data_IF_412482822487
#
_entry.id   IF_412482822487
#
_cell.length_a   1.000
_cell.length_b   1.000
_cell.length_c   1.000
_cell.angle_alpha   90.00
_cell.angle_beta   90.00
_cell.angle_gamma   90.00
#
_symmetry.space_group_name_H-M   'P 1'
#
loop_
_entity.id
_entity.type
_entity.pdbx_description
1 polymer ?
#
# COMPACT_ATOMS: atom_id res chain seq x y z
N UNK A 1 25.26 64.16 -77.62
CA UNK A 1 24.31 63.91 -77.03
C UNK A 1 23.13 62.85 -76.66
N UNK A 2 23.91 61.69 -77.00
CA UNK A 2 23.52 60.29 -76.95
C UNK A 2 24.09 59.90 -75.53
N UNK A 3 25.27 60.29 -74.45
CA UNK A 3 25.49 59.47 -73.21
C UNK A 3 24.50 59.95 -72.47
N UNK A 4 23.34 60.87 -72.38
CA UNK A 4 23.00 61.20 -71.38
C UNK A 4 21.53 60.49 -71.24
N UNK A 5 21.15 60.46 -72.28
CA UNK A 5 19.89 58.80 -72.64
C UNK A 5 19.99 58.01 -71.82
N UNK A 6 21.16 57.17 -72.35
CA UNK A 6 22.07 56.10 -71.97
C UNK A 6 22.28 55.85 -70.58
N UNK A 7 22.45 56.77 -69.64
CA UNK A 7 22.14 57.03 -68.26
C UNK A 7 21.12 57.19 -67.77
N UNK A 8 19.74 57.68 -68.65
CA UNK A 8 18.46 57.56 -67.66
C UNK A 8 18.13 56.26 -68.32
N UNK A 9 18.31 55.00 -69.12
CA UNK A 9 17.17 54.01 -69.15
C UNK A 9 18.14 52.82 -68.61
N UNK A 10 19.37 53.07 -67.72
CA UNK A 10 19.97 52.25 -66.88
C UNK A 10 19.52 52.40 -65.62
N UNK A 11 19.12 53.95 -65.35
CA UNK A 11 18.12 54.10 -64.05
C UNK A 11 16.95 53.88 -64.05
N UNK A 12 16.36 53.78 -64.95
CA UNK A 12 14.51 53.02 -64.92
C UNK A 12 15.01 51.62 -64.90
N UNK A 13 15.69 50.63 -65.75
CA UNK A 13 16.30 49.24 -65.55
C UNK A 13 16.39 48.48 -63.92
N UNK A 14 17.06 50.01 -63.03
CA UNK A 14 17.30 49.03 -61.64
C UNK A 14 15.70 49.55 -60.48
N UNK A 15 14.71 50.34 -61.27
CA UNK A 15 13.47 50.67 -60.50
C UNK A 15 12.65 49.40 -60.32
N UNK A 16 12.89 48.30 -61.07
CA UNK A 16 11.82 46.95 -61.72
C UNK A 16 12.36 46.02 -60.52
N UNK A 17 12.25 46.71 -59.03
CA UNK A 17 12.62 45.65 -57.72
C UNK A 17 11.69 45.86 -56.54
N UNK A 18 10.64 46.19 -57.04
CA UNK A 18 9.51 46.66 -55.48
C UNK A 18 8.74 45.28 -55.73
N UNK A 19 9.30 43.81 -55.47
CA UNK A 19 8.33 42.83 -55.05
C UNK A 19 7.74 42.27 -53.32
N UNK A 20 6.62 42.40 -53.26
CA UNK A 20 5.41 42.40 -52.50
C UNK A 20 5.30 41.85 -51.43
N UNK A 21 6.53 41.21 -50.98
CA UNK A 21 6.02 40.45 -49.68
C UNK A 21 5.08 40.53 -48.68
N UNK A 22 4.48 41.79 -48.29
CA UNK A 22 3.37 41.89 -48.09
C UNK A 22 2.23 41.04 -48.51
N UNK A 23 2.16 41.14 -49.92
CA UNK A 23 0.52 40.29 -50.42
C UNK A 23 0.74 38.87 -50.18
N UNK A 24 2.01 38.41 -50.43
CA UNK A 24 1.94 36.94 -49.98
C UNK A 24 1.74 36.65 -48.72
N UNK A 25 1.99 37.17 -47.49
CA UNK A 25 1.79 36.79 -46.52
C UNK A 25 0.29 37.86 -45.96
N UNK A 26 -0.44 38.46 -46.81
CA UNK A 26 -1.66 38.29 -46.98
C UNK A 26 -2.64 37.09 -47.67
N UNK A 27 -2.30 36.45 -48.68
CA UNK A 27 -2.57 35.32 -49.32
C UNK A 27 -2.36 33.96 -48.64
N UNK A 28 -1.59 34.18 -47.24
CA UNK A 28 -0.92 33.04 -46.80
C UNK A 28 -2.37 33.26 -45.70
N UNK A 29 -2.03 34.38 -44.98
CA UNK A 29 -3.37 34.67 -44.30
C UNK A 29 -4.60 34.29 -44.22
N UNK A 30 -4.95 34.93 -46.07
CA UNK A 30 -6.28 34.47 -46.82
C UNK A 30 -6.70 32.41 -46.22
N UNK A 31 -5.38 32.03 -46.87
CA UNK A 31 -5.12 30.08 -46.88
C UNK A 31 -5.87 29.65 -45.79
N UNK A 32 -5.32 30.40 -44.46
CA UNK A 32 -5.02 29.73 -42.81
C UNK A 32 -6.81 30.07 -42.80
N UNK A 33 -7.36 31.31 -43.29
CA UNK A 33 -8.74 31.86 -42.58
C UNK A 33 -9.77 31.11 -43.03
N UNK A 34 -9.62 30.26 -44.38
CA UNK A 34 -10.43 29.85 -45.31
C UNK A 34 -10.19 28.03 -44.83
N UNK A 35 -9.06 27.53 -43.97
CA UNK A 35 -8.81 26.53 -43.52
C UNK A 35 -10.92 25.61 -42.58
N UNK A 36 -11.25 24.30 -43.12
CA UNK A 36 -12.28 24.64 -42.25
C UNK A 36 -11.40 24.10 -40.62
N UNK A 37 -12.57 24.56 -39.27
CA UNK A 37 -12.36 23.93 -38.25
C UNK A 37 -11.78 22.62 -38.33
N UNK A 38 -10.58 22.19 -36.90
CA UNK A 38 -10.22 20.68 -37.19
C UNK A 38 -11.38 20.09 -35.87
N UNK A 39 -11.85 18.85 -36.60
CA UNK A 39 -12.75 18.64 -35.38
C UNK A 39 -12.03 18.56 -34.03
N UNK A 40 -12.71 18.41 -33.18
CA UNK A 40 -12.74 18.71 -31.05
C UNK A 40 -12.66 17.30 -31.42
N UNK A 41 -11.82 16.68 -30.50
CA UNK A 41 -12.16 15.50 -29.58
C UNK A 41 -13.36 15.10 -28.91
N UNK A 42 -13.96 14.09 -29.23
CA UNK A 42 -15.39 14.18 -28.43
C UNK A 42 -15.33 13.83 -26.65
N UNK A 43 -15.68 14.75 -25.78
CA UNK A 43 -15.44 14.28 -24.34
C UNK A 43 -15.77 12.78 -23.92
N UNK A 44 -14.96 12.51 -23.45
CA UNK A 44 -14.62 11.08 -22.63
C UNK A 44 -15.73 10.57 -22.07
N UNK A 45 -15.99 9.36 -22.85
CA UNK A 45 -17.89 8.91 -22.46
C UNK A 45 -17.52 8.09 -20.98
N UNK A 46 -17.79 7.93 -19.95
CA UNK A 46 -18.09 7.85 -18.29
C UNK A 46 -19.07 6.19 -18.75
N UNK A 47 -18.54 5.35 -18.10
CA UNK A 47 -19.24 4.09 -18.05
C UNK A 47 -19.95 3.81 -16.66
N UNK A 48 -21.00 3.61 -16.61
CA UNK A 48 -21.99 3.71 -15.33
C UNK A 48 -21.58 2.67 -14.32
N UNK A 49 -21.27 2.82 -13.44
CA UNK A 49 -20.67 1.76 -12.57
C UNK A 49 -21.92 0.63 -12.35
N UNK A 50 -21.35 -0.70 -12.23
CA UNK A 50 -22.20 -1.44 -12.00
C UNK A 50 -23.25 -1.21 -10.91
N UNK A 51 -24.39 -1.45 -10.71
CA UNK A 51 -24.77 -1.78 -9.13
C UNK A 51 -24.43 -2.88 -8.61
N UNK A 52 -24.62 -2.89 -7.75
CA UNK A 52 -23.92 -4.44 -7.02
C UNK A 52 -25.27 -4.79 -6.00
N UNK A 53 -26.12 -5.67 -6.31
CA UNK A 53 -27.03 -5.97 -5.51
C UNK A 53 -26.58 -6.82 -3.99
N UNK A 54 -26.57 -6.76 -2.80
CA UNK A 54 -26.48 -7.10 -1.64
C UNK A 54 -27.15 -8.18 -1.46
N UNK A 55 -26.96 -9.29 -1.76
CA UNK A 55 -27.88 -10.81 -1.51
C UNK A 55 -27.72 -11.55 -0.16
N UNK A 56 -26.80 -10.63 0.53
CA UNK A 56 -26.20 -11.46 2.22
C UNK A 56 -27.58 -11.12 3.22
N UNK A 57 -28.39 -9.99 2.67
CA UNK A 57 -29.19 -9.85 4.11
C UNK A 57 -30.48 -11.11 4.33
N UNK A 58 -30.47 -11.76 3.67
CA UNK A 58 -31.13 -13.06 4.10
C UNK A 58 -30.40 -13.82 4.61
N UNK A 59 -29.00 -14.00 4.64
CA UNK A 59 -27.65 -14.61 5.42
C UNK A 59 -27.97 -14.28 6.39
N UNK A 60 -27.68 -15.30 7.62
CA UNK A 60 -27.67 -15.05 9.24
C UNK A 60 -26.52 -14.23 9.10
N UNK A 61 -26.59 -13.15 10.44
CA UNK A 61 -25.94 -12.53 10.88
C UNK A 61 -24.51 -13.40 11.45
N UNK A 62 -23.45 -12.96 10.55
CA UNK A 62 -21.83 -13.09 10.64
C UNK A 62 -21.68 -13.22 12.50
N UNK A 63 -21.41 -12.05 12.97
CA UNK A 63 -21.27 -11.74 14.59
C UNK A 63 -22.18 -12.32 15.41
N UNK A 64 -23.65 -12.84 15.36
CA UNK A 64 -24.12 -13.65 15.87
C UNK A 64 -23.50 -14.97 15.92
N UNK A 65 -23.62 -15.57 17.50
CA UNK A 65 -22.77 -17.06 18.02
C UNK A 65 -23.61 -17.49 17.34
N UNK A 66 -23.10 -18.72 17.19
CA UNK A 66 -24.18 -19.68 15.96
C UNK A 66 -24.94 -20.72 16.93
N UNK A 67 -24.83 -20.88 18.24
CA UNK A 67 -25.52 -21.66 19.37
C UNK A 67 -25.41 -20.82 20.64
N UNK A 68 -26.45 -21.17 21.56
CA UNK A 68 -26.19 -20.19 23.11
C UNK A 68 -25.14 -20.96 23.57
N UNK A 69 -24.81 -22.51 23.52
CA UNK A 69 -23.23 -23.59 23.69
C UNK A 69 -22.53 -22.93 22.97
N UNK A 70 -21.84 -21.90 22.08
CA UNK A 70 -21.35 -21.50 21.55
C UNK A 70 -21.07 -20.14 22.28
N UNK A 71 -22.01 -19.55 23.04
CA UNK A 71 -21.83 -18.30 23.69
C UNK A 71 -21.46 -18.32 25.14
N UNK A 72 -22.47 -19.55 25.60
CA UNK A 72 -21.54 -19.97 26.88
C UNK A 72 -20.53 -20.67 27.14
N UNK A 73 -19.86 -20.95 25.80
CA UNK A 73 -18.26 -21.55 25.81
C UNK A 73 -17.18 -20.36 25.94
N UNK A 74 -17.98 -19.53 25.66
CA UNK A 74 -16.79 -18.06 25.56
C UNK A 74 -16.70 -17.47 26.83
N UNK A 75 -18.28 -17.25 27.17
CA UNK A 75 -18.36 -17.05 28.93
C UNK A 75 -17.64 -17.98 30.02
N UNK A 76 -18.21 -19.33 30.01
CA UNK A 76 -17.45 -20.06 30.89
C UNK A 76 -15.52 -20.38 30.88
N UNK A 77 -15.25 -19.76 29.69
CA UNK A 77 -13.66 -19.56 29.89
C UNK A 77 -13.03 -18.76 31.44
N UNK A 78 -12.36 -19.97 31.68
CA UNK A 78 -11.34 -19.56 32.91
C UNK A 78 -10.96 -17.71 32.38
N UNK A 79 -11.69 -17.30 33.80
CA UNK A 79 -11.33 -15.78 33.83
C UNK A 79 -9.67 -15.54 33.43
N UNK A 80 -9.49 -14.87 32.79
CA UNK A 80 -7.92 -14.88 32.04
C UNK A 80 -7.58 -13.60 32.32
N UNK A 81 -6.56 -13.31 32.77
CA UNK A 81 -6.18 -11.77 33.24
C UNK A 81 -4.84 -11.56 33.18
N UNK A 82 -4.04 -10.63 32.09
CA UNK A 82 -2.56 -10.02 32.16
C UNK A 82 -1.97 -9.92 33.62
N UNK A 83 -0.84 -10.65 33.54
CA UNK A 83 -0.30 -10.63 34.65
C UNK A 83 0.66 -8.78 34.54
N UNK A 84 0.32 -8.03 35.22
CA UNK A 84 0.39 -6.67 35.05
C UNK A 84 2.16 -6.51 36.68
N UNK A 85 2.30 -7.85 36.98
CA UNK A 85 2.46 -7.63 38.41
C UNK A 85 4.71 -8.16 38.08
N UNK A 86 4.42 -8.67 37.08
CA UNK A 86 5.59 -9.14 36.39
C UNK A 86 6.75 -7.51 35.87
N UNK A 87 7.78 -8.24 35.48
CA UNK A 87 8.81 -7.15 34.86
C UNK A 87 8.45 -7.55 33.24
N UNK A 88 8.32 -6.10 32.66
CA UNK A 88 7.90 -6.50 30.47
C UNK A 88 9.53 -6.88 30.18
N UNK A 89 9.05 -7.75 29.02
CA UNK A 89 10.58 -8.33 27.91
C UNK A 89 10.44 -7.26 27.15
N UNK A 90 11.96 -6.79 26.40
CA UNK A 90 12.24 -6.05 25.64
C UNK A 90 11.19 -6.02 24.10
N UNK A 91 10.87 -7.36 24.00
CA UNK A 91 9.78 -7.67 22.96
C UNK A 91 8.34 -7.31 23.11
N UNK A 92 7.60 -7.05 24.20
CA UNK A 92 6.67 -6.66 24.46
C UNK A 92 6.14 -4.71 24.16
N UNK A 93 7.11 -4.32 23.75
CA UNK A 93 7.44 -2.84 23.44
C UNK A 93 6.68 -2.52 22.11
N UNK A 94 6.78 -4.17 21.15
CA UNK A 94 6.41 -3.91 19.50
C UNK A 94 5.17 -4.63 19.24
N UNK A 95 4.11 -4.58 18.23
CA UNK A 95 2.97 -4.88 17.79
C UNK A 95 3.87 -6.54 17.67
N UNK A 96 2.80 -7.26 17.93
CA UNK A 96 3.36 -8.44 17.44
C UNK A 96 2.92 -8.74 15.70
N UNK A 97 2.59 -8.17 14.72
CA UNK A 97 2.23 -7.68 13.75
C UNK A 97 4.07 -7.30 12.74
N UNK A 98 4.59 -6.61 13.63
CA UNK A 98 5.57 -5.68 13.42
C UNK A 98 7.17 -6.68 13.41
N UNK A 99 7.26 -7.61 14.41
CA UNK A 99 8.03 -8.75 15.08
C UNK A 99 8.15 -9.97 13.64
N UNK A 100 9.20 -10.47 13.52
CA UNK A 100 9.59 -11.22 12.24
C UNK A 100 10.39 -12.39 12.86
N UNK A 101 9.97 -13.67 12.51
CA UNK A 101 10.55 -14.95 12.79
C UNK A 101 11.73 -14.95 11.67
N UNK A 102 13.05 -14.87 12.14
CA UNK A 102 14.61 -15.24 10.95
C UNK A 102 15.06 -16.56 11.38
N UNK A 103 14.50 -17.15 12.53
CA UNK A 103 14.97 -18.71 12.54
C UNK A 103 14.95 -19.19 13.72
N UNK A 104 15.53 -20.12 13.99
CA UNK A 104 15.51 -21.03 15.53
C UNK A 104 16.86 -21.67 15.69
N UNK A 105 17.69 -21.56 17.17
CA UNK A 105 18.59 -22.20 17.31
C UNK A 105 18.66 -23.05 18.45
N UNK A 106 19.59 -24.09 18.43
CA UNK A 106 19.61 -25.16 19.54
C UNK A 106 20.60 -25.07 20.43
N UNK A 107 20.38 -25.14 21.58
CA UNK A 107 21.26 -24.84 22.98
C UNK A 107 22.07 -26.46 23.16
N UNK A 108 23.48 -26.65 23.48
CA UNK A 108 23.94 -28.37 23.49
C UNK A 108 22.59 -28.46 24.52
N UNK A 109 22.40 -28.03 25.55
CA UNK A 109 21.26 -29.03 26.56
C UNK A 109 19.77 -29.25 25.48
N UNK A 110 19.87 -29.63 24.33
CA UNK A 110 18.35 -29.60 23.33
C UNK A 110 17.22 -28.10 23.70
N UNK A 111 17.19 -27.55 24.30
CA UNK A 111 16.38 -26.29 24.04
C UNK A 111 16.97 -25.14 22.71
N UNK A 112 15.57 -25.04 22.19
CA UNK A 112 15.53 -24.18 21.03
C UNK A 112 14.49 -23.27 21.60
N UNK A 113 15.64 -22.10 21.04
CA UNK A 113 14.97 -20.40 21.09
C UNK A 113 14.75 -20.06 19.64
N UNK A 114 13.87 -19.01 19.53
CA UNK A 114 13.23 -18.39 18.61
C UNK A 114 14.61 -17.48 17.99
N UNK A 115 14.57 -16.84 17.13
CA UNK A 115 15.34 -15.69 16.44
C UNK A 115 14.11 -14.35 16.00
N UNK A 116 14.01 -13.72 16.56
CA UNK A 116 12.87 -12.48 16.53
C UNK A 116 14.03 -11.24 16.27
N UNK A 117 13.03 -10.71 14.78
CA UNK A 117 13.82 -9.32 14.60
C UNK A 117 12.91 -8.65 14.76
N UNK A 118 13.04 -7.07 15.46
CA UNK A 118 12.44 -5.70 15.47
C UNK A 118 12.20 -5.20 14.40
N UNK A 119 11.37 -4.58 14.40
CA UNK A 119 11.22 -3.23 13.06
C UNK A 119 12.29 -2.49 13.20
N UNK A 120 13.26 -2.51 14.49
CA UNK A 120 14.45 -1.50 14.31
C UNK A 120 15.82 -2.40 13.98
N UNK A 121 15.58 -3.79 13.48
CA UNK A 121 16.41 -4.41 12.74
C UNK A 121 16.78 -5.12 14.24
N UNK A 122 16.67 -5.26 15.05
CA UNK A 122 17.71 -5.82 16.73
C UNK A 122 17.22 -7.03 15.85
N UNK A 123 18.07 -8.27 16.94
CA UNK A 123 17.82 -9.81 17.28
C UNK A 123 17.52 -9.83 18.02
N UNK A 124 16.58 -10.35 18.77
CA UNK A 124 16.57 -10.57 19.62
C UNK A 124 15.95 -12.39 20.40
N UNK A 125 16.61 -12.65 21.36
CA UNK A 125 16.81 -14.23 21.46
C UNK A 125 14.90 -14.84 22.48
N UNK A 126 14.84 -15.73 21.85
CA UNK A 126 13.52 -16.02 22.45
C UNK A 126 12.95 -17.22 23.13
N UNK A 127 12.44 -17.78 23.72
CA UNK A 127 12.42 -19.20 24.60
C UNK A 127 10.77 -19.91 24.67
N UNK A 128 10.62 -20.82 25.14
CA UNK A 128 9.60 -21.09 25.20
C UNK A 128 9.25 -20.33 26.16
N UNK A 129 7.89 -19.88 26.81
CA UNK A 129 7.39 -19.19 28.33
C UNK A 129 7.82 -17.84 27.84
N UNK A 130 8.55 -16.92 27.19
CA UNK A 130 8.93 -16.02 27.15
C UNK A 130 7.35 -15.04 26.74
N UNK A 131 7.34 -13.73 26.91
CA UNK A 131 6.14 -12.98 26.28
C UNK A 131 6.72 -11.87 25.17
N UNK A 132 5.80 -11.74 24.64
CA UNK A 132 6.11 -11.03 23.38
C UNK A 132 4.84 -10.06 22.68
N UNK A 133 4.87 -9.06 22.29
CA UNK A 133 3.48 -8.08 21.56
C UNK A 133 3.15 -7.70 22.58
N UNK A 134 2.64 -6.45 21.91
CA UNK A 134 1.57 -5.72 23.25
C UNK A 134 0.60 -6.34 24.53
N UNK A 135 0.28 -7.68 23.42
CA UNK A 135 -1.04 -8.16 24.21
C UNK A 135 -0.76 -9.26 24.68
N UNK A 136 0.31 -9.65 25.43
CA UNK A 136 1.23 -10.44 26.63
C UNK A 136 1.22 -11.38 26.02
N UNK A 137 1.29 -11.57 24.83
CA UNK A 137 1.48 -12.67 23.92
C UNK A 137 2.66 -14.01 24.63
N UNK A 138 1.94 -14.77 25.21
CA UNK A 138 2.79 -16.08 25.81
C UNK A 138 3.63 -16.69 24.83
N UNK A 139 4.99 -16.89 24.77
CA UNK A 139 5.44 -18.35 23.80
C UNK A 139 4.88 -19.71 24.27
N UNK A 140 4.17 -20.19 23.77
CA UNK A 140 3.82 -21.79 24.18
C UNK A 140 5.00 -23.05 23.90
N UNK A 141 4.83 -22.52 22.42
CA UNK A 141 5.98 -23.44 21.50
C UNK A 141 6.86 -22.96 20.12
N UNK A 142 8.16 -23.48 20.49
CA UNK A 142 8.84 -23.12 19.03
C UNK A 142 9.41 -24.22 18.57
N UNK A 143 9.14 -24.07 17.04
CA UNK A 143 9.56 -25.00 15.89
C UNK A 143 10.92 -24.55 15.04
N UNK A 144 11.39 -25.25 14.50
CA UNK A 144 12.36 -24.70 13.54
C UNK A 144 11.55 -23.01 12.06
N UNK A 145 10.28 -23.51 12.08
CA UNK A 145 9.77 -22.48 11.20
C UNK A 145 9.02 -21.69 11.82
N UNK A 146 8.05 -22.11 12.72
CA UNK A 146 6.87 -21.27 13.73
C UNK A 146 7.32 -21.20 15.17
N UNK A 147 6.81 -20.30 15.43
CA UNK A 147 6.71 -19.71 17.40
C UNK A 147 5.08 -20.01 17.47
N UNK A 148 4.66 -20.75 18.14
CA UNK A 148 3.04 -20.57 18.97
C UNK A 148 2.65 -19.71 20.24
N UNK A 149 2.45 -19.07 20.18
CA UNK A 149 1.98 -18.12 21.37
C UNK A 149 0.17 -17.69 21.56
N UNK A 150 0.54 -17.62 22.80
CA UNK A 150 -1.07 -17.15 23.25
C UNK A 150 -1.26 -15.83 24.15
N UNK A 151 -1.68 -14.89 23.21
CA UNK A 151 -2.49 -13.59 23.24
C UNK A 151 -3.63 -13.58 24.80
N UNK A 152 -3.10 -12.52 25.07
CA UNK A 152 -4.24 -11.97 25.98
C UNK A 152 -5.34 -10.78 25.85
N UNK A 153 -6.64 -10.68 25.57
CA UNK A 153 -7.06 -9.58 24.45
C UNK A 153 -8.02 -9.09 25.46
N UNK A 154 -8.32 -8.08 25.10
CA UNK A 154 -9.90 -7.51 25.96
C UNK A 154 -11.14 -7.88 25.06
N UNK A 155 -12.49 -8.29 26.04
CA UNK A 155 -13.43 -9.24 25.13
C UNK A 155 -14.70 -8.31 24.36
N UNK A 156 -13.99 -7.42 24.73
CA UNK A 156 -15.13 -5.81 25.34
C UNK A 156 -16.15 -6.11 26.07
N UNK A 157 -16.36 -6.62 26.71
CA UNK A 157 -16.86 -6.86 28.13
C UNK A 157 -16.31 -6.23 29.40
N UNK A 158 -15.51 -6.38 29.80
CA UNK A 158 -14.48 -5.69 30.72
C UNK A 158 -13.61 -7.15 31.24
N UNK A 159 -13.75 -8.24 30.39
CA UNK A 159 -12.94 -9.38 30.68
C UNK A 159 -11.84 -9.67 29.76
N UNK A 160 -10.96 -10.31 29.48
CA UNK A 160 -9.93 -10.93 28.64
C UNK A 160 -10.36 -12.17 28.43
N UNK A 161 -9.84 -12.64 26.82
CA UNK A 161 -9.93 -14.16 26.15
C UNK A 161 -8.56 -14.22 25.66
N UNK A 162 -7.80 -15.71 25.86
CA UNK A 162 -7.03 -15.65 25.15
C UNK A 162 -7.40 -16.11 23.60
N UNK A 163 -6.17 -15.68 23.07
CA UNK A 163 -6.30 -15.54 21.23
C UNK A 163 -4.88 -16.36 20.89
N UNK A 164 -4.89 -17.72 20.44
CA UNK A 164 -3.73 -18.62 19.66
C UNK A 164 -3.35 -17.51 18.39
N UNK A 165 -2.14 -17.41 18.49
CA UNK A 165 -1.01 -16.65 17.37
C UNK A 165 -0.15 -17.51 17.15
N UNK A 166 0.64 -17.22 15.93
CA UNK A 166 1.61 -17.98 15.05
C UNK A 166 2.71 -17.08 14.58
N UNK A 167 3.64 -16.90 14.55
CA UNK A 167 4.43 -16.13 13.66
C UNK A 167 5.28 -17.28 12.56
N UNK A 168 5.15 -17.11 11.45
CA UNK A 168 5.76 -18.46 10.72
C UNK A 168 7.13 -17.66 10.12
N UNK A 169 8.16 -18.46 9.57
CA UNK A 169 9.75 -18.03 9.68
C UNK A 169 9.64 -17.07 8.28
N UNK A 170 9.68 -16.67 8.15
CA UNK A 170 9.80 -15.40 6.89
C UNK A 170 11.17 -15.78 5.86
N UNK A 171 11.39 -16.78 4.91
CA UNK A 171 12.07 -17.10 4.55
C UNK A 171 12.95 -15.75 3.76
N UNK A 172 14.32 -16.23 2.75
CA UNK A 172 14.69 -14.45 2.04
C UNK A 172 13.78 -14.67 0.81
N UNK A 173 13.02 -13.32 0.57
CA UNK A 173 12.63 -13.69 -0.89
C UNK A 173 13.23 -13.83 -2.24
N UNK A 174 12.99 -14.89 -2.68
CA UNK A 174 13.53 -15.46 -3.89
C UNK A 174 14.11 -14.45 -5.01
#
# INVERSE_FOLDING_TARGET
>A
MNNKILWLGLVILGLSGCDSRIDAIHQEMATIRNQPPLPIEPAPVFMPVPSFQYSASQLRNPFLPSSLAAELKIMSGKRVYPNLARPKQPLESYALESLTMKGSMRKINAQIMALIQTPDNEIERVQVGNYIGLNYGRIIRITPTQIDLMEIVPDGHDGYIERPRSLVLIGPKP
#
